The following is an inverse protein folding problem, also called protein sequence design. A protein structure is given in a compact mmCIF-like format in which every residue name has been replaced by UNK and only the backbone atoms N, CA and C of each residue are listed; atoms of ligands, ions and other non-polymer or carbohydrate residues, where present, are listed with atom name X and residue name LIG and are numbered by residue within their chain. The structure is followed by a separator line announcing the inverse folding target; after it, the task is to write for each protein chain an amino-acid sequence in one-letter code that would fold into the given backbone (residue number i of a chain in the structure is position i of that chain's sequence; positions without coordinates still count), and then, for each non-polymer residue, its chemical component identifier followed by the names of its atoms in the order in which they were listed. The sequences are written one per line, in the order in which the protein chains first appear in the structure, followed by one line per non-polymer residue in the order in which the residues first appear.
data_IF_646401038249
#
_entry.id   IF_646401038249
#
_cell.length_a   1.000
_cell.length_b   1.000
_cell.length_c   1.000
_cell.angle_alpha   90.00
_cell.angle_beta   90.00
_cell.angle_gamma   90.00
#
_symmetry.space_group_name_H-M   'P 1'
#
loop_
_entity.id
_entity.type
_entity.pdbx_description
1 polymer ?
#
# COMPACT_ATOMS: atom_id res chain seq x y z
N UNK A 1 -0.05 13.18 -1.92
CA UNK A 1 -0.32 11.98 -2.31
C UNK A 1 1.29 11.69 -2.86
N UNK A 2 2.29 12.22 -3.22
CA UNK A 2 3.42 11.38 -2.96
C UNK A 2 4.01 11.82 -2.38
N UNK A 3 3.88 12.82 -0.98
CA UNK A 3 4.21 12.54 0.72
C UNK A 3 3.65 11.42 1.06
N UNK A 4 2.30 10.80 0.71
CA UNK A 4 1.81 9.42 1.53
C UNK A 4 3.21 8.04 1.08
N UNK A 5 3.57 8.50 -0.79
CA UNK A 5 4.55 7.27 -1.10
C UNK A 5 5.34 7.07 -0.72
N UNK A 6 6.39 8.68 -0.36
CA UNK A 6 7.76 8.72 -0.52
C UNK A 6 7.81 8.86 1.75
N UNK A 7 6.59 9.10 2.31
CA UNK A 7 7.01 9.32 3.47
C UNK A 7 7.75 8.29 4.47
N UNK A 8 7.51 7.38 4.57
CA UNK A 8 8.04 5.69 4.49
C UNK A 8 7.67 4.59 3.49
N UNK A 9 8.65 3.88 3.78
CA UNK A 9 8.79 2.73 2.96
C UNK A 9 7.63 1.58 3.14
N UNK A 10 7.12 1.81 4.70
CA UNK A 10 5.73 1.11 5.23
C UNK A 10 4.46 1.59 4.23
N UNK A 11 4.55 2.30 3.77
CA UNK A 11 3.30 2.88 3.47
C UNK A 11 3.43 2.15 1.51
N UNK A 12 4.62 2.08 1.24
CA UNK A 12 4.66 1.41 -0.05
C UNK A 12 4.54 -0.11 0.23
N UNK A 13 4.90 -0.56 1.22
CA UNK A 13 4.70 -1.62 1.46
C UNK A 13 3.40 -2.62 1.28
N UNK A 14 2.48 -1.36 2.32
CA UNK A 14 1.33 -1.29 2.67
C UNK A 14 0.48 -1.42 1.26
N UNK A 15 0.88 -0.65 0.58
CA UNK A 15 0.05 -0.29 -0.82
C UNK A 15 0.30 -2.15 -1.58
N UNK A 16 1.72 -2.22 -2.07
CA UNK A 16 1.98 -3.51 -2.39
C UNK A 16 0.98 -4.71 -2.22
N UNK A 17 0.95 -4.82 -0.46
CA UNK A 17 0.51 -6.05 0.03
C UNK A 17 -1.24 -5.32 -0.32
N UNK A 18 -1.66 -4.91 -0.02
CA UNK A 18 -3.16 -4.83 -0.51
C UNK A 18 -3.51 -5.37 -1.66
N UNK A 19 -2.38 -4.31 -2.79
CA UNK A 19 -3.00 -4.54 -4.13
C UNK A 19 -2.64 -5.67 -4.80
N UNK A 20 -1.77 -6.93 -3.74
CA UNK A 20 -1.72 -8.13 -4.36
C UNK A 20 -2.99 -8.79 -3.87
N UNK A 21 -3.39 -8.74 -2.82
CA UNK A 21 -4.53 -9.44 -2.62
C UNK A 21 -5.68 -10.16 -3.24
N UNK A 22 -6.71 -11.09 -3.13
CA UNK A 22 -7.51 -11.01 -3.89
C UNK A 22 -8.48 -10.03 -3.47
N UNK A 23 -9.25 -9.77 -5.19
CA UNK A 23 -10.23 -8.49 -4.85
C UNK A 23 -9.44 -7.53 -4.58
N UNK A 24 -8.25 -7.19 -4.42
CA UNK A 24 -7.05 -5.45 -3.80
C UNK A 24 -8.07 -5.46 -2.41
N UNK A 25 -8.21 -5.89 -1.82
CA UNK A 25 -8.58 -5.96 -0.24
C UNK A 25 -8.31 -6.44 1.02
N UNK A 26 -8.30 -6.32 2.29
CA UNK A 26 -7.81 -7.14 2.82
C UNK A 26 -8.19 -6.45 4.57
N UNK A 27 -8.42 -7.42 5.25
CA UNK A 27 -8.77 -6.33 6.78
C UNK A 27 -7.25 -6.28 7.46
N UNK A 28 -7.66 -5.36 8.79
CA UNK A 28 -6.13 -5.05 9.71
C UNK A 28 -5.72 -6.36 9.91
N UNK A 29 -6.49 -7.46 10.54
CA UNK A 29 -5.97 -8.51 10.55
C UNK A 29 -5.10 -9.63 10.20
N UNK A 30 -5.46 -9.37 8.32
CA UNK A 30 -4.62 -10.14 7.54
C UNK A 30 -3.15 -9.02 7.22
N UNK A 31 -3.63 -8.10 7.49
CA UNK A 31 -1.87 -7.78 7.22
C UNK A 31 -1.33 -7.73 8.22
N UNK A 32 -1.74 -7.70 9.92
CA UNK A 32 -0.97 -7.66 11.18
C UNK A 32 -0.30 -9.08 10.79
N UNK A 33 -1.16 -9.82 10.33
CA UNK A 33 -0.95 -11.83 10.40
C UNK A 33 0.28 -12.08 9.74
N UNK A 34 -0.09 -11.25 8.08
CA UNK A 34 1.35 -11.20 7.56
C UNK A 34 2.79 -10.80 7.22
N UNK A 35 2.64 -9.38 7.94
CA UNK A 35 3.79 -8.51 8.24
C UNK A 35 3.74 -8.39 9.80
N UNK A 36 5.09 -9.21 9.70
CA UNK A 36 5.50 -9.28 10.93
C UNK A 36 5.39 -7.82 11.99
N UNK A 37 5.46 -8.15 13.30
CA UNK A 37 5.42 -6.97 14.02
C UNK A 37 6.90 -6.01 14.15
N UNK A 38 7.64 -6.83 13.85
CA UNK A 38 9.48 -6.66 13.86
C UNK A 38 9.37 -5.79 13.01
N UNK A 39 8.67 -5.59 12.07
CA UNK A 39 8.70 -5.15 10.35
C UNK A 39 7.84 -3.67 10.81
N UNK A 40 6.51 -4.12 11.03
CA UNK A 40 5.58 -3.00 11.05
C UNK A 40 4.88 -2.86 12.25
N UNK A 41 5.00 -2.38 13.46
CA UNK A 41 3.78 -2.62 14.77
C UNK A 41 2.43 -2.55 14.28
N UNK A 42 1.44 -3.17 14.81
CA UNK A 42 -0.13 -2.57 15.10
C UNK A 42 -0.63 -1.12 14.51
N UNK A 43 -0.02 -0.63 15.59
CA UNK A 43 -0.46 0.71 15.36
C UNK A 43 -0.39 1.77 14.39
N UNK A 44 1.20 1.55 13.77
CA UNK A 44 1.94 1.76 12.58
C UNK A 44 1.22 1.54 11.87
N UNK A 45 0.18 0.19 11.49
CA UNK A 45 -0.13 -0.34 10.27
C UNK A 45 -1.69 0.35 10.41
N UNK A 46 -2.10 0.67 11.59
CA UNK A 46 -3.30 1.08 11.91
C UNK A 46 -3.26 2.65 11.63
N UNK A 47 -2.48 3.49 11.70
CA UNK A 47 -2.26 4.37 10.86
C UNK A 47 -2.00 5.09 9.75
N UNK A 48 -1.10 3.97 8.85
CA UNK A 48 -1.06 3.87 7.68
C UNK A 48 -2.15 3.69 6.85
N UNK A 49 -3.07 3.11 7.20
CA UNK A 49 -4.44 2.54 6.68
C UNK A 49 -5.41 3.93 6.99
N UNK A 50 -5.26 4.14 8.28
CA UNK A 50 -5.89 5.65 8.29
C UNK A 50 -5.97 6.54 7.30
N UNK A 51 -4.36 6.81 7.25
CA UNK A 51 -3.95 8.21 6.20
C UNK A 51 -4.22 7.30 4.68
N UNK A 52 -4.24 6.24 4.27
CA UNK A 52 -5.06 6.02 3.16
C UNK A 52 -5.87 6.32 2.89
N UNK A 53 -6.94 6.19 3.45
CA UNK A 53 -8.16 6.28 3.78
C UNK A 53 -8.82 8.08 3.34
N UNK A 54 -8.22 8.72 4.10
CA UNK A 54 -8.31 9.92 4.38
C UNK A 54 -7.67 11.03 2.94
N UNK A 55 -6.42 10.02 2.19
CA UNK A 55 -6.05 10.80 1.32
C UNK A 55 -6.89 9.98 -0.47
N UNK A 56 -7.36 8.90 -0.19
CA UNK A 56 -7.89 8.37 -1.25
C UNK A 56 -7.34 7.11 -1.75
N UNK A 57 -6.16 6.66 -1.45
CA UNK A 57 -5.63 5.48 -1.74
C UNK A 57 -6.52 4.67 -1.24
N UNK A 58 -7.39 4.45 -0.01
CA UNK A 58 -7.80 3.27 0.36
C UNK A 58 -9.16 3.31 0.66
N UNK A 59 -10.20 2.43 0.42
CA UNK A 59 -11.07 3.13 1.05
C UNK A 59 -11.54 1.37 1.55
N UNK A 60 -12.05 2.12 2.73
CA UNK A 60 -12.49 1.39 4.14
C UNK A 60 -14.24 0.98 3.55
N UNK A 61 -14.23 0.19 3.45
CA UNK A 61 -15.73 -1.28 3.28
C UNK A 61 -16.29 -1.78 4.41
N UNK A 62 -17.69 -1.60 4.67
CA UNK A 62 -18.03 -2.21 6.36
C UNK A 62 -18.53 -3.97 5.70
N UNK A 63 -18.11 -5.09 6.11
CA UNK A 63 -18.96 -6.14 5.84
C UNK A 63 -20.27 -6.41 6.29
N UNK A 64 -20.99 -6.56 5.29
CA UNK A 64 -22.36 -6.55 5.35
C UNK A 64 -22.86 -7.51 6.45
N UNK A 65 -22.20 -8.92 6.95
CA UNK A 65 -22.12 -9.95 7.68
C UNK A 65 -21.83 -10.00 8.68
N UNK A 66 -20.82 -9.23 8.88
CA UNK A 66 -20.23 -8.99 10.13
C UNK A 66 -19.51 -7.45 9.71
N UNK A 67 -20.81 -6.21 10.61
CA UNK A 67 -20.40 -5.01 10.71
C UNK A 67 -19.46 -4.70 11.47
N UNK A 68 -18.59 -5.73 12.40
CA UNK A 68 -17.47 -5.22 13.34
C UNK A 68 -16.38 -5.76 12.35
N UNK A 69 -16.38 -6.04 11.12
CA UNK A 69 -15.34 -5.90 10.31
C UNK A 69 -15.07 -5.42 9.02
N UNK A 70 -13.60 -4.83 8.84
CA UNK A 70 -13.76 -3.77 7.75
C UNK A 70 -12.68 -4.16 6.93
N UNK A 71 -13.07 -4.20 5.88
CA UNK A 71 -11.89 -3.90 4.52
C UNK A 71 -11.11 -3.00 4.16
N UNK A 72 -9.63 -2.68 3.97
CA UNK A 72 -9.70 -1.34 2.98
C UNK A 72 -9.12 -2.40 1.17
N UNK A 73 -9.71 -1.26 0.60
CA UNK A 73 -9.42 -1.75 -0.30
C UNK A 73 -8.48 -0.61 -1.21
N UNK A 74 -7.48 -1.35 -2.19
CA UNK A 74 -7.01 -0.16 -3.00
C UNK A 74 -8.07 0.51 -3.89
N UNK A 75 -8.06 2.02 -3.87
CA UNK A 75 -8.35 2.57 -5.20
C UNK A 75 -7.92 2.89 -6.27
N UNK A 76 -8.71 3.61 -7.33
CA UNK A 76 -8.27 3.79 -8.89
C UNK A 76 -6.70 5.05 -8.22
N UNK A 77 -6.98 5.68 -7.56
CA UNK A 77 -5.84 6.60 -7.08
C UNK A 77 -4.45 6.28 -6.34
N UNK A 78 -5.10 5.08 -5.56
CA UNK A 78 -3.80 4.50 -5.00
C UNK A 78 -3.24 3.55 -6.21
N UNK A 79 -4.07 2.82 -6.74
CA UNK A 79 -3.22 1.70 -8.21
C UNK A 79 -2.73 2.81 -8.59
N UNK A 80 -3.15 4.26 -9.55
CA UNK A 80 -2.44 5.17 -10.31
C UNK A 80 -0.89 5.52 -9.79
N UNK A 81 -0.90 5.72 -8.25
CA UNK A 81 0.32 6.03 -7.51
C UNK A 81 1.23 4.84 -7.38
N UNK A 82 1.20 3.96 -7.38
CA UNK A 82 1.86 2.80 -7.11
C UNK A 82 2.09 1.83 -8.63
N UNK A 83 1.26 2.67 -9.97
CA UNK A 83 2.14 2.60 -11.43
C UNK A 83 3.10 3.54 -11.54
N UNK A 84 2.50 4.59 -11.19
CA UNK A 84 3.11 5.96 -11.31
C UNK A 84 4.91 5.71 -10.61
N UNK A 85 4.54 5.58 -9.51
CA UNK A 85 6.29 4.79 -8.66
C UNK A 85 6.71 3.90 -9.60
N UNK A 86 6.19 3.09 -9.96
CA UNK A 86 6.98 1.53 -10.90
C UNK A 86 8.04 2.26 -11.99
N UNK A 87 6.83 2.61 -12.41
CA UNK A 87 6.72 3.66 -13.61
C UNK A 87 8.43 4.41 -13.30
N UNK A 88 8.51 4.81 -12.31
CA UNK A 88 9.55 5.81 -12.61
C UNK A 88 10.96 5.05 -11.85
N UNK A 89 10.94 4.03 -11.20
CA UNK A 89 11.87 3.35 -10.40
C UNK A 89 12.40 2.75 -12.26
N UNK A 90 11.46 1.93 -13.05
CA UNK A 90 11.71 0.96 -13.44
C UNK A 90 12.53 2.07 -15.09
N UNK A 91 12.09 3.56 -14.65
CA UNK A 91 13.20 4.34 -15.88
C UNK A 91 14.53 5.03 -15.16
N UNK A 92 14.71 4.74 -13.61
CA UNK A 92 15.83 5.13 -13.32
C UNK A 92 16.94 3.86 -13.18
N UNK A 93 16.19 2.24 -13.09
CA UNK A 93 16.96 1.52 -13.25
C UNK A 93 17.36 1.53 -14.86
N UNK A 94 16.91 1.83 -15.54
CA UNK A 94 17.32 1.62 -16.88
C UNK A 94 18.58 2.47 -17.03
N UNK A 95 18.55 3.47 -16.77
CA UNK A 95 19.49 4.63 -16.63
C UNK A 95 20.51 4.32 -16.24
N UNK A 96 20.13 3.44 -14.99
CA UNK A 96 22.24 2.83 -14.34
C UNK A 96 22.53 1.49 -14.89
N UNK A 97 21.55 1.02 -15.92
CA UNK A 97 21.93 0.15 -16.72
C UNK A 97 22.74 0.80 -17.57
N UNK A 98 22.25 1.27 -18.73
CA UNK A 98 23.16 2.38 -19.54
C UNK A 98 24.03 3.19 -18.65
N UNK A 99 24.47 3.43 -18.09
CA UNK A 99 25.73 3.97 -16.84
C UNK A 99 26.58 2.68 -16.76
N UNK A 100 26.23 1.52 -16.56
CA UNK A 100 27.00 0.25 -16.16
C UNK A 100 27.14 -0.64 -17.27
N UNK A 101 26.48 -0.37 -19.11
CA UNK A 101 26.55 -0.84 -20.01
C UNK A 101 28.10 -0.62 -20.65
N UNK A 102 29.02 0.40 -20.19
CA UNK A 102 30.08 0.54 -21.36
C UNK A 102 30.94 -0.65 -20.79
#
# INVERSE_FOLDING_TARGET
IKNFLFSTKHNLLLLFFIASQPDQKCTLEDVCYNISSKIISRSTIQYILKEGVEIGFFEKITNEKDKREKYYKITQVGKKGLEDWAFSQKKVFSNLNTLNSK
#
